data_IF_182541572841
#
_entry.id   IF_182541572841
#
_cell.length_a   1.000
_cell.length_b   1.000
_cell.length_c   1.000
_cell.angle_alpha   90.00
_cell.angle_beta   90.00
_cell.angle_gamma   90.00
#
_symmetry.space_group_name_H-M   'P 1'
#
loop_
_entity.id
_entity.type
_entity.pdbx_description
1 polymer ?
#
# COMPACT_ATOMS: atom_id res chain seq x y z
N UNK A 1 -22.61 5.70 14.45
CA UNK A 1 -22.83 6.02 13.05
C UNK A 1 -22.55 7.49 12.21
N UNK A 2 -21.91 6.68 11.28
CA UNK A 2 -21.34 8.18 10.58
C UNK A 2 -22.52 8.83 10.02
N UNK A 3 -22.77 10.23 9.97
CA UNK A 3 -23.83 11.15 9.00
C UNK A 3 -23.74 10.78 7.51
N UNK A 4 -24.91 10.55 7.15
CA UNK A 4 -24.73 10.76 5.22
C UNK A 4 -24.77 12.48 5.07
N UNK A 5 -24.42 13.12 5.92
CA UNK A 5 -24.16 14.42 5.17
C UNK A 5 -22.11 14.23 5.46
N UNK A 6 -21.68 13.13 5.72
CA UNK A 6 -19.90 13.04 6.11
C UNK A 6 -19.28 13.52 4.69
N UNK A 7 -18.07 14.46 4.94
CA UNK A 7 -17.33 14.34 3.12
C UNK A 7 -16.37 13.47 2.94
N UNK A 8 -16.54 12.26 3.97
CA UNK A 8 -15.75 11.41 4.29
C UNK A 8 -16.67 10.51 2.99
N UNK A 9 -17.50 10.22 2.86
CA UNK A 9 -18.50 9.64 2.17
C UNK A 9 -19.02 10.60 0.57
N UNK A 10 -19.43 11.72 1.19
CA UNK A 10 -20.29 12.50 0.17
C UNK A 10 -18.71 12.84 -0.98
N UNK A 11 -17.35 12.41 -1.06
CA UNK A 11 -16.09 13.76 -1.53
C UNK A 11 -14.94 12.72 -1.37
N UNK A 12 -15.07 11.80 -0.31
CA UNK A 12 -13.59 10.93 -0.38
C UNK A 12 -13.07 12.57 0.24
N UNK A 13 -13.19 12.45 1.13
CA UNK A 13 -12.86 14.39 2.16
C UNK A 13 -12.39 13.02 3.31
N UNK A 14 -11.08 12.65 3.17
CA UNK A 14 -10.60 11.99 4.85
C UNK A 14 -9.36 11.09 4.05
N UNK A 15 -8.48 10.44 4.86
CA UNK A 15 -7.12 9.76 4.59
C UNK A 15 -7.41 8.35 5.50
N UNK A 16 -6.86 7.57 5.38
CA UNK A 16 -6.78 6.33 5.88
C UNK A 16 -5.42 5.58 6.45
N UNK A 17 -5.30 4.72 7.21
CA UNK A 17 -4.48 3.32 7.30
C UNK A 17 -4.94 2.11 7.21
N UNK A 18 -3.70 0.90 6.40
CA UNK A 18 -3.66 -0.69 7.02
C UNK A 18 -2.80 -0.82 7.56
N UNK A 19 -3.26 -1.72 8.73
CA UNK A 19 -1.96 -1.78 9.32
C UNK A 19 -2.43 -3.18 9.87
N UNK A 20 -1.05 -4.16 9.57
CA UNK A 20 -1.42 -5.68 9.95
C UNK A 20 -0.52 -5.69 11.70
N UNK A 21 -1.31 -6.84 12.04
CA UNK A 21 -1.12 -7.54 13.40
C UNK A 21 -0.64 -9.07 13.11
N UNK A 22 0.68 -9.00 13.50
CA UNK A 22 1.19 -10.27 13.96
C UNK A 22 1.38 -10.62 15.70
N UNK A 23 0.80 -11.50 15.93
CA UNK A 23 1.32 -12.54 17.46
C UNK A 23 0.40 -11.04 18.30
N UNK A 24 -0.58 -10.50 18.21
CA UNK A 24 -1.29 -9.47 18.84
C UNK A 24 -0.18 -8.08 18.83
N UNK A 25 0.47 -8.00 18.45
CA UNK A 25 1.37 -6.90 17.95
C UNK A 25 0.77 -6.36 16.79
N UNK A 26 0.90 -5.03 16.67
CA UNK A 26 0.78 -4.13 15.87
C UNK A 26 1.72 -3.51 15.16
N UNK A 27 2.03 -3.84 13.72
CA UNK A 27 3.27 -4.12 12.99
C UNK A 27 3.65 -2.37 12.51
N UNK A 28 4.34 -1.91 12.81
CA UNK A 28 4.89 -0.30 12.94
C UNK A 28 4.17 0.43 12.66
N UNK A 29 3.49 0.73 14.20
CA UNK A 29 2.39 1.36 14.71
C UNK A 29 2.60 2.88 13.95
N UNK A 30 4.03 3.17 14.63
CA UNK A 30 4.26 4.79 14.47
C UNK A 30 4.71 5.19 13.60
N UNK A 31 4.94 4.61 12.68
CA UNK A 31 5.05 5.26 10.95
C UNK A 31 3.97 5.12 10.59
N UNK A 32 3.06 4.38 10.48
CA UNK A 32 1.31 4.16 10.00
C UNK A 32 0.81 5.67 10.73
N UNK A 33 1.05 5.38 12.15
CA UNK A 33 0.72 6.83 12.30
C UNK A 33 0.63 8.26 12.53
N UNK A 34 2.00 8.34 11.77
CA UNK A 34 3.03 9.53 11.61
C UNK A 34 2.63 9.62 10.14
N UNK A 35 2.31 8.57 8.99
CA UNK A 35 1.99 8.66 7.77
C UNK A 35 0.51 8.93 7.60
N UNK A 36 0.04 8.92 8.63
CA UNK A 36 -1.74 9.37 8.50
C UNK A 36 -1.59 10.72 8.64
N UNK A 37 -1.03 11.39 10.05
CA UNK A 37 -1.19 13.14 9.94
C UNK A 37 -0.39 13.56 8.76
N UNK A 38 0.70 13.13 8.89
CA UNK A 38 1.29 13.74 7.43
C UNK A 38 0.29 13.35 6.06
N UNK A 39 -0.47 12.70 5.64
CA UNK A 39 -1.84 12.99 4.97
C UNK A 39 -2.62 13.57 4.99
N UNK A 40 -3.13 13.41 6.51
CA UNK A 40 -4.44 14.36 7.17
C UNK A 40 -4.01 15.54 6.95
N UNK A 41 -2.56 16.16 6.84
CA UNK A 41 -1.93 17.82 7.33
C UNK A 41 -1.74 18.18 5.74
N UNK A 42 -1.40 17.30 5.23
CA UNK A 42 -1.35 17.72 3.31
C UNK A 42 -2.49 18.29 2.86
N UNK A 43 -3.90 17.57 3.58
CA UNK A 43 -5.12 18.03 3.24
C UNK A 43 -5.74 19.07 4.01
N UNK A 44 -5.21 19.54 5.00
CA UNK A 44 -5.40 20.45 5.99
C UNK A 44 -6.83 19.74 7.07
N UNK A 45 -6.63 18.40 7.25
CA UNK A 45 -7.80 17.79 8.25
C UNK A 45 -7.13 17.99 9.60
N UNK A 46 -7.89 18.33 10.38
CA UNK A 46 -7.05 18.30 11.64
C UNK A 46 -7.80 16.99 12.80
N UNK A 47 -7.13 16.08 13.27
CA UNK A 47 -7.21 14.82 13.48
C UNK A 47 -7.78 15.34 14.94
N UNK A 48 -8.55 15.37 15.65
CA UNK A 48 -9.19 15.37 16.81
C UNK A 48 -8.61 14.41 18.29
N UNK A 49 -7.58 13.86 18.08
CA UNK A 49 -6.64 13.26 18.80
C UNK A 49 -4.72 13.51 18.58
N UNK A 50 -4.11 13.52 19.77
CA UNK A 50 -2.46 13.71 19.25
C UNK A 50 -2.65 11.89 18.62
N UNK A 51 -1.13 11.76 18.20
CA UNK A 51 -0.56 10.86 17.64
C UNK A 51 -0.68 9.52 19.01
N UNK A 52 -0.33 9.77 19.80
CA UNK A 52 -0.47 8.75 21.18
C UNK A 52 -1.56 8.54 21.33
N UNK A 53 -2.29 9.15 21.27
CA UNK A 53 -4.18 8.82 21.65
C UNK A 53 -4.91 7.68 20.76
N UNK A 54 -4.07 7.85 19.58
CA UNK A 54 -4.65 7.31 18.07
C UNK A 54 -3.56 5.83 18.11
N UNK A 55 -2.26 6.16 18.49
CA UNK A 55 -1.88 4.58 18.30
C UNK A 55 -2.77 3.77 19.43
N UNK A 56 -2.84 4.32 21.27
CA UNK A 56 -3.79 3.34 21.89
C UNK A 56 -5.25 3.58 21.57
N UNK A 57 -5.86 4.22 20.73
CA UNK A 57 -7.06 3.91 20.15
C UNK A 57 -6.78 2.49 19.34
N UNK A 58 -5.71 2.40 18.47
CA UNK A 58 -5.68 1.03 17.73
C UNK A 58 -5.45 -0.09 18.09
N UNK A 59 -4.20 0.03 19.19
CA UNK A 59 -3.96 -1.06 20.36
C UNK A 59 -5.07 -1.78 20.74
N UNK A 60 -6.31 -0.77 21.69
CA UNK A 60 -7.47 -1.13 22.34
C UNK A 60 -8.24 -1.52 21.44
N UNK A 61 -8.45 -1.09 20.31
CA UNK A 61 -9.56 -1.93 19.53
C UNK A 61 -9.29 -3.14 19.25
N UNK A 62 -7.65 -3.38 18.98
CA UNK A 62 -7.02 -4.67 18.54
C UNK A 62 -7.34 -5.80 19.46
N UNK A 63 -7.17 -5.57 21.06
CA UNK A 63 -7.39 -5.71 21.94
C UNK A 63 -8.63 -6.05 22.28
N UNK A 64 -9.72 -5.61 21.76
CA UNK A 64 -11.01 -5.83 22.37
C UNK A 64 -11.86 -6.72 21.55
N UNK A 65 -11.15 -6.94 20.16
CA UNK A 65 -11.54 -7.93 19.33
C UNK A 65 -10.91 -9.15 19.33
N UNK A 66 -9.94 -9.03 19.82
CA UNK A 66 -9.10 -10.64 20.38
C UNK A 66 -8.30 -10.69 19.36
N UNK A 67 -7.81 -10.17 18.67
CA UNK A 67 -7.12 -9.92 17.14
C UNK A 67 -5.88 -10.58 18.12
N UNK A 68 -5.46 -12.01 17.17
CA UNK A 68 -3.70 -12.75 17.31
C UNK A 68 -3.16 -12.10 15.93
N UNK A 69 -3.52 -12.52 14.97
CA UNK A 69 -3.22 -12.17 13.48
C UNK A 69 -4.05 -11.35 12.64
N UNK A 70 -3.93 -10.54 12.26
CA UNK A 70 -5.24 -9.39 11.60
C UNK A 70 -4.83 -8.48 10.44
N UNK A 71 -5.95 -7.22 10.65
CA UNK A 71 -5.69 -6.07 10.18
C UNK A 71 -6.29 -4.67 10.81
N UNK A 72 -5.70 -3.62 10.61
CA UNK A 72 -6.73 -2.49 11.25
C UNK A 72 -7.16 -1.80 10.48
N UNK A 73 -8.01 -1.42 10.04
CA UNK A 73 -8.41 -0.23 8.91
C UNK A 73 -8.56 1.22 9.91
N UNK A 74 -7.75 1.63 9.50
CA UNK A 74 -8.17 3.40 10.42
C UNK A 74 -8.58 4.09 9.48
N UNK A 75 -9.31 4.84 9.77
CA UNK A 75 -9.90 6.06 8.75
C UNK A 75 -10.76 7.26 9.77
N UNK A 76 -10.11 8.48 8.93
CA UNK A 76 -10.11 9.69 9.41
C UNK A 76 -11.12 10.66 8.20
N UNK A 77 -12.34 10.61 8.64
CA UNK A 77 -13.18 11.84 7.59
C UNK A 77 -12.69 13.08 8.22
N UNK A 78 -13.18 14.27 7.27
CA UNK A 78 -13.21 15.54 7.94
C UNK A 78 -14.67 15.94 9.03
N UNK A 79 -15.65 14.33 8.69
CA UNK A 79 -17.15 14.87 9.51
C UNK A 79 -18.02 15.27 8.42
N UNK A 80 -19.47 15.88 9.39
CA UNK A 80 -19.96 16.18 8.71
C UNK A 80 -20.07 17.62 8.25
N UNK A 81 -20.89 17.79 7.17
CA UNK A 81 -21.21 19.38 6.82
C UNK A 81 -22.22 19.48 5.91
N UNK A 82 -22.60 20.67 5.36
CA UNK A 82 -23.45 21.15 4.34
C UNK A 82 -22.89 21.08 2.92
N UNK A 83 -23.49 20.28 2.14
CA UNK A 83 -23.17 20.04 0.59
C UNK A 83 -22.25 21.39 0.28
N UNK A 84 -21.42 20.56 -0.97
CA UNK A 84 -20.43 21.76 -1.38
C UNK A 84 -18.61 21.05 -0.55
N UNK A 85 -17.84 21.88 -1.14
CA UNK A 85 -16.45 21.84 -0.91
C UNK A 85 -15.43 22.46 0.30
N UNK A 86 -16.25 23.33 0.66
CA UNK A 86 -15.74 24.32 1.60
C UNK A 86 -15.55 23.44 2.95
N UNK A 87 -14.23 23.50 3.05
CA UNK A 87 -13.44 23.09 4.11
C UNK A 87 -14.01 23.73 5.77
N UNK A 88 -15.02 24.95 5.64
CA UNK A 88 -15.09 25.69 6.82
C UNK A 88 -16.43 25.20 6.89
N UNK A 89 -16.91 24.60 6.24
CA UNK A 89 -18.06 24.26 6.70
C UNK A 89 -18.37 22.61 7.75
N UNK A 90 -17.65 22.10 7.61
CA UNK A 90 -17.26 20.71 8.38
C UNK A 90 -17.51 21.17 9.92
N UNK A 91 -17.77 19.71 10.23
CA UNK A 91 -17.27 19.88 11.93
C UNK A 91 -17.41 18.14 12.50
N UNK A 92 -16.82 18.70 13.61
CA UNK A 92 -16.58 16.69 13.89
C UNK A 92 -16.16 15.72 13.44
N UNK A 93 -14.96 16.14 13.06
CA UNK A 93 -13.82 14.61 12.04
C UNK A 93 -14.12 13.57 13.05
N UNK A 94 -14.88 12.50 12.12
CA UNK A 94 -14.65 10.97 12.42
C UNK A 94 -13.55 9.98 12.36
N UNK A 95 -13.06 9.17 13.67
CA UNK A 95 -12.15 8.68 13.90
C UNK A 95 -13.00 7.14 14.11
N UNK A 96 -12.52 6.45 12.97
CA UNK A 96 -12.74 5.20 12.66
C UNK A 96 -11.67 3.75 12.31
N UNK A 97 -11.81 2.98 13.34
CA UNK A 97 -10.72 1.87 13.74
C UNK A 97 -11.77 0.79 13.32
N UNK A 98 -11.91 -0.24 12.77
CA UNK A 98 -11.72 -1.71 12.37
C UNK A 98 -10.94 -2.42 12.61
N UNK A 99 -10.93 -3.47 13.34
CA UNK A 99 -9.78 -4.62 13.77
C UNK A 99 -10.58 -5.88 13.00
N UNK A 100 -10.32 -6.28 12.22
CA UNK A 100 -10.41 -7.73 11.47
C UNK A 100 -9.31 -8.62 11.21
N UNK A 101 -9.75 -9.89 10.92
CA UNK A 101 -8.67 -10.91 10.00
C UNK A 101 -8.73 -10.35 8.37
N UNK A 102 -7.58 -10.50 8.02
CA UNK A 102 -7.43 -10.55 6.69
C UNK A 102 -6.46 -11.40 5.71
N UNK A 103 -7.19 -11.73 4.58
CA UNK A 103 -6.52 -12.56 3.60
C UNK A 103 -6.84 -12.45 2.46
N UNK A 104 -5.74 -11.80 1.70
CA UNK A 104 -5.46 -10.75 0.61
C UNK A 104 -5.47 -12.01 -0.59
N UNK A 105 -4.50 -12.90 -0.46
CA UNK A 105 -4.30 -14.05 -1.09
C UNK A 105 -3.96 -15.23 -0.39
N UNK A 106 -4.45 -16.15 -1.78
CA UNK A 106 -4.19 -17.79 -1.06
C UNK A 106 -2.74 -17.81 -0.99
N UNK A 107 -2.63 -18.82 0.19
CA UNK A 107 -1.19 -19.08 0.12
C UNK A 107 -0.41 -20.12 -1.15
N UNK A 108 -1.14 -20.74 -2.00
CA UNK A 108 -1.12 -20.83 -3.27
C UNK A 108 -0.46 -19.57 -4.13
N UNK A 109 -0.89 -19.12 -4.33
CA UNK A 109 -0.57 -17.87 -4.98
C UNK A 109 0.78 -17.02 -4.15
N UNK A 110 1.12 -17.38 -2.39
CA UNK A 110 2.46 -16.61 -2.24
C UNK A 110 3.68 -17.91 -2.43
N UNK A 111 3.25 -19.22 -3.19
CA UNK A 111 4.47 -20.00 -3.49
C UNK A 111 4.31 -20.43 -5.08
N UNK A 112 3.48 -19.94 -5.66
CA UNK A 112 2.99 -20.22 -7.18
C UNK A 112 3.59 -18.06 -8.25
N UNK A 113 3.58 -17.73 -6.93
CA UNK A 113 3.75 -16.15 -7.75
C UNK A 113 2.19 -15.43 -8.25
N UNK A 114 2.24 -14.27 -8.46
CA UNK A 114 1.24 -13.75 -9.38
C UNK A 114 1.38 -13.60 -10.82
N UNK A 115 0.65 -13.38 -11.57
CA UNK A 115 0.27 -12.57 -13.04
C UNK A 115 -0.43 -11.56 -12.95
N UNK A 116 0.22 -10.41 -13.28
CA UNK A 116 -0.21 -9.12 -13.42
C UNK A 116 -0.22 -8.61 -14.93
N UNK A 117 -1.17 -7.34 -15.20
CA UNK A 117 -1.11 -7.04 -16.21
C UNK A 117 -0.51 -5.11 -15.76
N UNK A 118 -0.28 -4.66 -17.47
CA UNK A 118 0.25 -3.63 -17.06
C UNK A 118 -1.58 -2.32 -17.58
N UNK A 119 -1.73 -1.65 -16.50
CA UNK A 119 -3.27 -1.11 -16.34
C UNK A 119 -3.33 0.16 -17.93
N UNK A 120 -4.25 0.72 -18.77
CA UNK A 120 -4.52 1.09 -19.47
C UNK A 120 -4.66 2.45 -18.41
N UNK A 121 -5.07 2.44 -17.29
CA UNK A 121 -5.33 3.81 -16.46
C UNK A 121 -3.90 4.36 -15.70
N UNK A 122 -3.77 5.24 -15.82
CA UNK A 122 -2.45 6.12 -15.54
C UNK A 122 -2.56 6.62 -14.12
N UNK A 123 -1.56 6.45 -12.75
CA UNK A 123 -1.46 6.69 -11.93
C UNK A 123 -1.63 8.10 -11.81
N UNK A 124 -2.43 8.18 -10.65
CA UNK A 124 -2.36 9.91 -10.28
C UNK A 124 -1.48 10.95 -10.71
N UNK A 125 -1.73 11.91 -11.18
CA UNK A 125 -1.17 12.83 -11.70
C UNK A 125 -0.42 13.86 -10.06
N UNK A 126 0.70 13.50 -9.85
CA UNK A 126 0.87 14.31 -8.29
C UNK A 126 0.41 15.82 -8.23
N UNK A 127 0.42 16.39 -8.88
CA UNK A 127 -0.17 17.71 -9.35
C UNK A 127 -1.75 18.00 -9.14
N UNK A 128 -2.58 16.55 -9.38
CA UNK A 128 -3.48 16.62 -9.26
C UNK A 128 -4.15 16.23 -7.92
N UNK A 129 -3.36 14.96 -7.41
CA UNK A 129 -4.00 14.27 -6.19
C UNK A 129 -2.98 13.04 -6.25
N UNK A 130 -1.76 14.04 -5.66
CA UNK A 130 -0.63 13.30 -4.86
C UNK A 130 -1.06 11.62 -4.15
N UNK A 131 -0.01 11.04 -4.86
CA UNK A 131 -0.13 9.50 -4.54
C UNK A 131 0.59 9.19 -3.16
N UNK A 132 1.44 10.40 -2.58
CA UNK A 132 1.77 10.02 -1.32
C UNK A 132 0.97 10.78 0.00
N UNK A 133 -0.36 11.39 -0.51
CA UNK A 133 -1.10 11.41 0.65
C UNK A 133 -2.19 9.95 0.57
N UNK A 134 -2.41 9.31 1.58
CA UNK A 134 -3.02 7.95 1.46
C UNK A 134 -4.72 8.78 1.88
N UNK A 135 -4.81 9.21 0.39
CA UNK A 135 -6.68 9.36 0.94
C UNK A 135 -7.81 8.95 0.26
N UNK A 136 -8.71 9.05 0.84
CA UNK A 136 -10.08 8.41 0.93
C UNK A 136 -10.42 7.96 -0.66
N UNK A 137 -9.70 8.71 -1.75
CA UNK A 137 -10.00 8.85 -3.21
C UNK A 137 -9.23 7.71 -3.63
N UNK A 138 -9.65 6.42 -3.74
CA UNK A 138 -9.30 5.12 -4.22
C UNK A 138 -10.11 4.55 -5.90
N UNK A 139 -10.62 5.71 -6.15
CA UNK A 139 -11.13 5.06 -7.25
C UNK A 139 -10.11 5.03 -8.48
N UNK A 140 -9.38 6.06 -8.81
CA UNK A 140 -8.21 5.81 -9.86
C UNK A 140 -7.41 4.33 -9.48
N UNK A 141 -7.57 4.12 -8.47
CA UNK A 141 -6.66 2.54 -8.07
C UNK A 141 -7.82 1.44 -8.90
N UNK A 142 -8.99 1.55 -8.22
CA UNK A 142 -10.26 0.39 -8.45
C UNK A 142 -10.50 0.29 -10.17
N UNK A 143 -10.08 1.19 -11.06
CA UNK A 143 -10.81 1.80 -12.11
C UNK A 143 -9.27 0.20 -12.84
N UNK A 144 -8.14 0.67 -11.90
CA UNK A 144 -6.88 -0.16 -13.07
C UNK A 144 -7.37 -1.69 -12.53
N UNK A 145 -7.37 -1.44 -11.32
CA UNK A 145 -7.96 -3.25 -10.39
C UNK A 145 -8.67 -3.78 -11.27
N UNK A 146 -9.98 -3.21 -11.69
CA UNK A 146 -10.70 -3.92 -12.81
C UNK A 146 -10.25 -4.13 -13.88
N UNK A 147 -9.50 -3.31 -14.73
CA UNK A 147 -8.79 -3.83 -15.92
C UNK A 147 -8.11 -5.18 -15.22
N UNK A 148 -7.30 -5.18 -14.64
CA UNK A 148 -6.57 -6.51 -13.95
C UNK A 148 -7.85 -7.87 -13.72
N UNK A 149 -8.39 -7.35 -13.07
CA UNK A 149 -9.85 -8.50 -12.78
C UNK A 149 -10.63 -9.10 -14.20
N UNK A 150 -10.63 -8.24 -15.37
CA UNK A 150 -11.48 -8.28 -16.12
C UNK A 150 -10.69 -9.57 -17.19
N UNK A 151 -9.48 -9.64 -17.02
CA UNK A 151 -8.26 -10.27 -17.62
C UNK A 151 -8.03 -11.59 -16.83
N UNK A 152 -8.52 -11.74 -15.83
CA UNK A 152 -8.15 -12.65 -14.95
C UNK A 152 -6.67 -12.99 -13.76
N UNK A 153 -6.26 -11.64 -13.56
CA UNK A 153 -5.10 -11.02 -13.12
C UNK A 153 -5.17 -10.70 -11.71
N UNK A 154 -4.63 -10.43 -10.95
CA UNK A 154 -4.99 -10.42 -9.23
C UNK A 154 -4.09 -9.09 -8.91
N UNK A 155 -3.31 -8.45 -9.96
CA UNK A 155 -3.22 -7.35 -9.58
C UNK A 155 -2.77 -6.04 -10.84
N UNK A 156 -2.96 -5.32 -11.22
CA UNK A 156 -2.44 -4.30 -12.20
C UNK A 156 -1.35 -3.40 -11.63
N UNK A 157 -0.33 -3.07 -12.95
CA UNK A 157 0.84 -2.25 -12.83
C UNK A 157 0.01 -0.91 -13.63
N UNK A 158 0.63 0.43 -12.68
CA UNK A 158 0.37 1.58 -13.39
C UNK A 158 1.60 2.36 -13.77
N UNK A 159 1.34 2.95 -14.59
CA UNK A 159 2.64 4.09 -15.20
C UNK A 159 2.06 5.35 -14.88
N UNK A 160 2.69 6.36 -14.68
CA UNK A 160 2.64 7.74 -14.17
C UNK A 160 2.54 8.52 -16.25
N UNK A 161 2.67 9.55 -15.69
CA UNK A 161 2.09 10.66 -17.20
C UNK A 161 3.07 10.47 -17.81
N UNK A 162 4.64 9.84 -17.43
CA UNK A 162 5.56 10.25 -18.15
C UNK A 162 5.81 8.49 -19.19
N UNK A 163 4.97 7.14 -18.63
CA UNK A 163 5.01 6.28 -19.48
C UNK A 163 6.15 5.45 -18.09
N UNK A 164 6.31 6.07 -17.47
CA UNK A 164 7.78 5.22 -16.57
C UNK A 164 6.40 4.22 -14.95
N UNK A 165 7.08 2.87 -15.00
CA UNK A 165 6.47 2.57 -13.84
C UNK A 165 6.51 3.39 -12.54
N UNK A 166 4.76 3.43 -11.87
CA UNK A 166 4.82 4.10 -10.78
C UNK A 166 4.53 2.96 -9.34
N UNK A 167 3.74 2.40 -9.48
CA UNK A 167 3.28 1.18 -8.42
C UNK A 167 1.79 0.80 -8.64
N UNK A 168 1.65 -0.57 -8.12
CA UNK A 168 0.38 -1.36 -8.49
C UNK A 168 -0.63 -0.61 -8.00
N UNK A 169 -1.71 -1.05 -8.01
CA UNK A 169 -3.23 -0.46 -7.34
C UNK A 169 -3.32 -0.84 -6.04
N UNK A 170 -2.38 -1.74 -5.21
CA UNK A 170 -2.59 -1.50 -3.75
C UNK A 170 -1.21 -1.67 -3.48
N UNK A 171 -0.34 -1.88 -3.96
CA UNK A 171 1.28 -2.41 -3.67
C UNK A 171 2.63 -1.42 -4.63
N UNK A 172 3.48 -1.28 -3.95
CA UNK A 172 5.01 -1.71 -4.91
C UNK A 172 5.24 -2.49 -5.22
N UNK A 173 6.00 -1.89 -6.39
CA UNK A 173 7.06 -3.10 -6.95
C UNK A 173 7.96 -2.73 -7.12
N UNK A 174 8.74 -3.84 -7.10
CA UNK A 174 10.41 -4.18 -6.85
C UNK A 174 10.90 -5.21 -8.02
N UNK A 175 12.10 -4.81 -8.94
CA UNK A 175 12.70 -6.11 -10.01
C UNK A 175 13.89 -5.83 -9.23
N UNK A 176 14.28 -7.01 -9.82
CA UNK A 176 16.00 -7.72 -9.48
C UNK A 176 16.37 -8.05 -10.44
N UNK A 177 17.62 -7.18 -10.71
CA UNK A 177 18.71 -7.70 -12.13
C UNK A 177 19.39 -7.37 -11.69
N UNK A 178 20.55 -8.92 -12.21
CA UNK A 178 21.88 -8.93 -11.83
C UNK A 178 22.34 -8.85 -10.38
N UNK A 179 21.44 -9.21 -9.34
CA UNK A 179 21.38 -9.06 -8.08
C UNK A 179 21.47 -7.99 -7.57
N UNK A 180 20.81 -6.73 -8.40
CA UNK A 180 20.49 -5.42 -7.62
C UNK A 180 18.89 -5.18 -7.48
N UNK A 181 18.37 -5.24 -6.53
CA UNK A 181 16.84 -4.84 -6.22
C UNK A 181 16.85 -2.83 -6.36
N UNK A 182 15.48 -3.02 -7.27
CA UNK A 182 15.15 -1.71 -7.59
C UNK A 182 13.86 -1.27 -7.86
N UNK A 183 13.86 -0.21 -7.24
CA UNK A 183 12.00 0.07 -6.92
C UNK A 183 12.13 1.55 -7.83
N UNK A 184 10.75 2.01 -8.28
CA UNK A 184 10.67 3.36 -8.53
C UNK A 184 10.98 4.03 -7.22
N UNK A 185 11.28 5.41 -7.29
CA UNK A 185 11.38 6.12 -6.96
C UNK A 185 9.84 6.96 -5.79
N UNK A 186 9.57 8.18 -5.06
CA UNK A 186 8.64 8.88 -4.77
C UNK A 186 8.45 9.67 -5.61
N UNK A 187 9.32 10.29 -6.35
CA UNK A 187 8.88 11.00 -7.24
C UNK A 187 8.30 10.23 -8.93
N UNK A 188 8.53 9.17 -9.07
CA UNK A 188 7.84 8.11 -9.81
C UNK A 188 5.94 8.56 -9.90
N UNK A 189 5.59 8.92 -8.67
CA UNK A 189 4.03 9.00 -8.49
C UNK A 189 3.71 8.05 -7.49
N UNK A 190 4.35 7.48 -6.18
CA UNK A 190 3.60 6.69 -5.78
C UNK A 190 3.71 6.63 -4.18
N UNK A 191 3.00 5.62 -3.28
CA UNK A 191 2.72 6.05 -2.16
C UNK A 191 4.20 5.64 -1.86
N UNK A 192 4.74 6.33 -0.66
CA UNK A 192 5.81 5.69 0.35
C UNK A 192 5.09 4.50 1.21
N UNK A 193 5.76 3.37 0.89
CA UNK A 193 4.77 2.03 1.33
C UNK A 193 5.83 1.83 2.31
N UNK A 194 4.84 1.28 3.61
CA UNK A 194 5.83 1.01 5.10
C UNK A 194 6.50 0.27 4.59
N UNK A 195 5.70 -1.02 4.13
CA UNK A 195 6.09 -2.57 4.04
C UNK A 195 7.45 -1.86 2.73
N UNK A 196 7.17 -1.32 1.86
CA UNK A 196 8.43 -1.04 0.72
C UNK A 196 9.37 -0.44 1.39
N UNK A 197 9.40 0.25 2.20
CA UNK A 197 10.75 1.05 3.16
C UNK A 197 11.35 -0.11 4.20
N UNK A 198 10.33 -0.67 5.17
CA UNK A 198 11.11 -1.98 5.49
C UNK A 198 11.35 -3.53 4.62
N UNK A 199 11.29 -3.64 3.29
CA UNK A 199 12.25 -4.24 2.44
C UNK A 199 13.48 -4.05 2.09
N UNK A 200 13.20 -2.60 1.65
CA UNK A 200 14.76 -1.77 1.80
C UNK A 200 15.69 -1.81 2.98
N UNK A 201 14.98 -1.60 4.09
CA UNK A 201 16.04 -1.61 4.86
C UNK A 201 16.34 -3.33 5.13
N UNK A 202 16.09 -3.97 5.13
CA UNK A 202 16.48 -5.62 5.32
C UNK A 202 17.15 -6.15 3.87
N UNK A 203 16.61 -5.61 2.56
CA UNK A 203 17.65 -6.04 1.46
C UNK A 203 19.04 -5.14 2.03
N UNK A 204 19.51 -4.01 2.76
CA UNK A 204 20.58 -3.14 2.66
C UNK A 204 21.36 -4.16 3.90
N UNK A 205 20.89 -4.78 4.84
CA UNK A 205 20.92 -5.42 5.97
C UNK A 205 21.47 -6.76 5.71
N UNK A 206 21.07 -7.19 4.51
CA UNK A 206 21.31 -8.31 3.69
C UNK A 206 22.52 -8.43 2.98
N UNK A 207 23.33 -7.41 2.92
CA UNK A 207 23.84 -6.88 1.78
C UNK A 207 23.56 -6.76 0.54
N UNK A 208 22.32 -6.48 0.05
CA UNK A 208 22.40 -5.90 -1.26
C UNK A 208 22.02 -4.79 -2.02
N UNK A 209 22.20 -4.78 -2.98
CA UNK A 209 22.26 -3.74 -3.01
C UNK A 209 21.02 -2.66 -3.26
N UNK A 210 20.19 -1.85 -3.38
CA UNK A 210 19.13 -1.64 -3.23
C UNK A 210 19.45 0.08 -4.51
N UNK A 211 18.70 0.07 -5.39
CA UNK A 211 18.66 1.49 -5.69
C UNK A 211 16.76 1.80 -6.20
N UNK A 212 16.79 3.12 -5.84
CA UNK A 212 15.48 3.95 -5.97
C UNK A 212 15.86 4.91 -7.61
N UNK A 213 15.46 4.13 -8.58
CA UNK A 213 15.63 4.74 -9.91
C UNK A 213 14.25 4.96 -10.89
N UNK A 214 13.96 5.25 -11.70
CA UNK A 214 12.89 5.35 -12.70
C UNK A 214 12.86 4.08 -13.34
N UNK A 215 12.20 3.37 -13.45
CA UNK A 215 11.80 2.05 -14.08
C UNK A 215 10.73 1.99 -15.49
N UNK A 216 10.86 1.35 -16.50
CA UNK A 216 10.25 1.55 -17.31
C UNK A 216 9.57 0.19 -17.93
N UNK A 217 8.58 -0.34 -18.79
CA UNK A 217 7.83 -1.71 -18.90
C UNK A 217 9.22 -2.65 -18.93
N UNK A 218 10.10 -2.48 -20.10
CA UNK A 218 11.20 -3.02 -20.66
C UNK A 218 12.15 -4.04 -19.32
N UNK A 219 12.10 -2.69 -18.14
CA UNK A 219 13.00 -3.22 -17.41
C UNK A 219 12.72 -4.36 -16.49
N UNK A 220 10.94 -4.07 -16.35
CA UNK A 220 10.40 -5.25 -15.34
C UNK A 220 10.39 -6.89 -16.59
N UNK A 221 10.08 -6.51 -18.04
CA UNK A 221 9.99 -7.03 -18.29
C UNK A 221 11.35 -8.20 -18.85
N UNK A 222 12.38 -7.34 -18.42
CA UNK A 222 13.68 -8.26 -18.17
C UNK A 222 14.43 -8.48 -17.43
N UNK A 223 13.33 -8.43 -16.23
CA UNK A 223 14.16 -8.46 -15.06
C UNK A 223 14.50 -10.07 -14.52
N UNK A 224 15.16 -10.55 -13.55
CA UNK A 224 15.85 -11.60 -13.47
C UNK A 224 14.47 -12.01 -11.97
N UNK A 225 13.93 -11.15 -11.51
CA UNK A 225 13.08 -11.56 -10.37
C UNK A 225 12.05 -10.22 -9.95
N UNK A 226 10.60 -10.44 -9.90
CA UNK A 226 9.87 -9.31 -9.46
C UNK A 226 8.93 -9.22 -8.68
N UNK A 227 8.59 -8.17 -7.66
CA UNK A 227 7.64 -9.10 -6.78
C UNK A 227 6.75 -7.59 -6.57
N UNK A 228 6.34 -7.70 -5.69
CA UNK A 228 5.12 -6.44 -4.53
C UNK A 228 4.97 -6.11 -3.20
N UNK A 229 5.19 -5.62 -2.82
CA UNK A 229 5.22 -5.04 -1.76
C UNK A 229 4.18 -4.26 -1.01
N UNK A 230 3.21 -4.86 -0.08
CA UNK A 230 1.93 -3.95 0.65
C UNK A 230 1.50 -4.40 1.97
N UNK A 231 1.04 -3.64 2.97
CA UNK A 231 0.41 -3.87 4.25
C UNK A 231 -0.08 -5.34 4.45
N UNK A 232 -1.86 -5.91 3.31
CA UNK A 232 -1.79 -6.64 3.22
C UNK A 232 -1.31 -7.87 2.34
N UNK A 233 -0.64 -7.37 1.08
CA UNK A 233 0.05 -8.65 0.30
C UNK A 233 1.37 -8.77 1.26
N UNK A 234 1.82 -7.92 2.19
CA UNK A 234 3.37 -8.36 2.49
C UNK A 234 4.59 -8.08 1.26
N UNK A 235 5.11 -9.38 1.05
CA UNK A 235 6.05 -9.78 -0.37
C UNK A 235 5.52 -10.57 -1.07
N UNK A 236 4.98 -10.75 -2.23
CA UNK A 236 4.48 -11.42 -2.66
C UNK A 236 5.17 -11.58 -4.27
N UNK A 237 5.67 -12.53 -4.95
CA UNK A 237 6.43 -12.48 -6.19
C UNK A 237 5.51 -12.44 -7.65
N UNK A 238 5.80 -11.70 -8.39
CA UNK A 238 5.01 -11.67 -9.69
C UNK A 238 6.08 -13.18 -10.50
N UNK A 239 5.28 -13.51 -11.16
CA UNK A 239 5.83 -13.95 -11.96
C UNK A 239 5.91 -14.07 -13.82
N UNK A 240 5.24 -13.51 -13.86
CA UNK A 240 4.39 -12.95 -15.62
C UNK A 240 3.83 -11.70 -15.19
N UNK A 241 3.85 -11.34 -16.53
CA UNK A 241 3.13 -9.39 -16.43
C UNK A 241 3.17 -9.54 -18.56
N UNK A 242 1.91 -8.94 -18.80
CA UNK A 242 1.21 -8.31 -20.05
C UNK A 242 1.89 -10.05 -21.06
N UNK A 243 1.30 -10.74 -20.34
CA UNK A 243 1.55 -11.88 -20.93
C UNK A 243 3.24 -13.20 -21.21
N UNK A 244 4.36 -12.17 -20.38
CA UNK A 244 5.39 -12.60 -20.41
C UNK A 244 5.80 -13.03 -19.29
N UNK A 245 6.43 -14.13 -19.56
CA UNK A 245 7.34 -14.42 -18.27
C UNK A 245 8.71 -13.95 -17.30
N UNK A 246 8.51 -13.50 -16.22
CA UNK A 246 9.53 -12.91 -15.57
C UNK A 246 10.64 -14.40 -14.98
N UNK A 247 11.28 -14.19 -15.17
CA UNK A 247 13.02 -14.79 -14.97
C UNK A 247 12.72 -16.48 -15.36
N UNK A 248 12.02 -16.92 -14.53
CA UNK A 248 12.27 -18.64 -14.98
C UNK A 248 10.77 -19.17 -14.62
N UNK A 249 9.53 -17.79 -14.47
CA UNK A 249 7.87 -17.92 -14.06
C UNK A 249 8.28 -18.99 -13.16
N UNK A 250 8.69 -18.77 -11.73
CA UNK A 250 8.63 -19.20 -10.65
C UNK A 250 9.18 -17.90 -9.69
N UNK A 251 9.08 -17.98 -8.10
CA UNK A 251 9.71 -16.77 -7.42
C UNK A 251 10.89 -17.02 -6.59
N UNK A 252 11.86 -16.03 -7.26
CA UNK A 252 12.92 -16.37 -7.46
C UNK A 252 13.64 -16.24 -6.00
N UNK A 253 14.91 -16.75 -5.91
CA UNK A 253 15.62 -16.74 -4.61
C UNK A 253 15.84 -15.62 -4.12
N UNK A 254 16.08 -14.30 -4.51
CA UNK A 254 16.23 -13.09 -3.39
C UNK A 254 14.86 -12.85 -3.23
N UNK A 255 14.11 -12.71 -3.80
CA UNK A 255 12.50 -12.88 -3.49
C UNK A 255 11.96 -13.36 -2.50
N UNK A 256 12.37 -14.77 -2.12
CA UNK A 256 11.92 -15.77 -0.92
C UNK A 256 12.88 -15.66 -0.20
N UNK A 257 14.13 -14.77 0.12
CA UNK A 257 14.80 -14.61 1.60
C UNK A 257 14.22 -13.41 1.79
N UNK A 258 13.98 -12.46 1.01
CA UNK A 258 13.50 -11.42 1.23
C UNK A 258 11.91 -11.16 2.10
N UNK A 259 11.18 -12.15 1.64
CA UNK A 259 9.82 -12.42 1.81
C UNK A 259 10.04 -13.29 3.71
N UNK A 260 11.14 -14.64 3.47
CA UNK A 260 10.99 -14.58 4.45
C UNK A 260 11.68 -13.86 5.92
N UNK A 261 12.96 -12.99 5.25
CA UNK A 261 13.46 -11.60 6.09
C UNK A 261 12.06 -11.03 7.23
N UNK A 262 11.43 -10.50 6.31
CA UNK A 262 10.19 -9.74 6.12
C UNK A 262 8.76 -10.18 7.46
N UNK A 263 8.87 -11.53 7.28
CA UNK A 263 7.91 -12.34 7.88
C UNK A 263 8.30 -12.76 9.04
N UNK A 264 10.11 -12.75 9.51
CA UNK A 264 10.70 -13.29 10.91
C UNK A 264 10.79 -11.73 11.76
N UNK A 265 10.78 -10.72 10.54
CA UNK A 265 11.42 -9.28 11.44
C UNK A 265 9.50 -8.65 12.21
N UNK A 266 8.51 -8.94 11.09
CA UNK A 266 7.48 -9.22 11.19
C UNK A 266 6.70 -9.53 12.84
N UNK A 267 7.36 -11.09 12.56
CA UNK A 267 6.90 -11.67 14.15
C UNK A 267 7.63 -11.46 15.48
N UNK A 268 8.99 -10.48 15.10
CA UNK A 268 9.99 -10.32 16.26
C UNK A 268 11.03 -11.27 16.31
N UNK A 269 11.19 -11.94 15.30
CA UNK A 269 11.86 -13.05 15.41
C UNK A 269 13.15 -12.53 14.66
#
# INVERSE_FOLDING_TARGET
MVSVFDHGLLYGDGVFEGIRVYSKRVFLLAEHIERLYESALAIRLVIPMTPAQMAAAVEQTVAANGIVDGYVRLVITRGAGSLGLDIRRTSHPQVIVIADTIKLYSEELYQQGLKIITASTLRNHPGALSPRIKSLNYLNNILAKIEGTDVGCEEALMLNHKGDISECTGDNIFIIKRGVLKTPPPDAGILEGITRNCVIQLAEQAGIEVQQVTLQRHDVYTADECFLTGTAAEVIAVVGIDGRQIGTGVPGPLTQDLRQRFQKFARGE
#
